data_IF_613330235753
#
_entry.id   IF_613330235753
#
_cell.length_a   1.000
_cell.length_b   1.000
_cell.length_c   1.000
_cell.angle_alpha   90.00
_cell.angle_beta   90.00
_cell.angle_gamma   90.00
#
_symmetry.space_group_name_H-M   'P 1'
#
loop_
_entity.id
_entity.type
_entity.pdbx_description
1 polymer ?
#
# COMPACT_ATOMS: atom_id res chain seq x y z
N UNK A 1 -30.56 -6.39 -1.30
CA UNK A 1 -29.85 -5.76 -1.26
C UNK A 1 -28.63 -6.26 -0.51
N UNK A 2 -27.70 -7.28 -1.47
CA UNK A 2 -26.42 -7.99 -0.98
C UNK A 2 -25.56 -7.47 -0.64
N UNK A 3 -25.09 -7.27 0.97
CA UNK A 3 -23.43 -7.05 1.62
C UNK A 3 -22.90 -7.09 0.52
N UNK A 4 -22.45 -6.13 -0.25
CA UNK A 4 -21.04 -6.47 -0.50
C UNK A 4 -20.40 -5.98 0.72
N UNK A 5 -19.74 -7.40 0.96
CA UNK A 5 -18.77 -7.44 1.99
C UNK A 5 -17.32 -6.71 1.21
N UNK A 6 -17.04 -5.32 1.21
CA UNK A 6 -16.24 -4.98 0.87
C UNK A 6 -14.53 -5.18 1.42
N UNK A 7 -14.26 -6.23 0.69
CA UNK A 7 -13.46 -6.87 0.64
C UNK A 7 -12.21 -5.91 1.43
N UNK A 8 -11.31 -5.73 2.74
CA UNK A 8 -10.50 -4.83 2.98
C UNK A 8 -9.58 -4.36 2.50
N UNK A 9 -9.29 -2.89 2.41
CA UNK A 9 -8.59 -2.19 1.13
C UNK A 9 -7.43 -2.85 0.86
N UNK A 10 -6.52 -3.48 1.45
CA UNK A 10 -4.91 -3.85 1.65
C UNK A 10 -5.25 -5.39 1.83
N UNK A 11 -6.58 -6.02 2.20
CA UNK A 11 -6.47 -7.62 2.50
C UNK A 11 -5.84 -8.47 0.90
N UNK A 12 -5.53 -7.91 -0.14
CA UNK A 12 -4.74 -8.44 -1.03
C UNK A 12 -3.30 -8.90 -1.20
N UNK A 13 -2.61 -7.66 -0.11
CA UNK A 13 -1.65 -7.83 0.63
C UNK A 13 -1.59 -8.60 2.10
N UNK A 14 -2.47 -9.52 2.26
CA UNK A 14 -2.45 -9.88 3.68
C UNK A 14 -2.58 -8.64 4.85
N UNK A 15 -2.78 -7.73 4.50
CA UNK A 15 -3.19 -6.73 6.23
C UNK A 15 -4.65 -6.68 6.18
N UNK A 16 -5.23 -7.09 6.99
CA UNK A 16 -5.84 -7.05 8.05
C UNK A 16 -6.48 -6.01 8.42
N UNK A 17 -7.56 -5.34 8.65
CA UNK A 17 -8.57 -4.57 9.56
C UNK A 17 -8.29 -3.21 8.79
N UNK A 18 -8.86 -1.91 9.37
CA UNK A 18 -8.95 -0.98 9.07
C UNK A 18 -7.64 -0.30 8.96
N UNK A 19 -7.09 0.64 7.47
CA UNK A 19 -5.80 1.14 7.37
C UNK A 19 -5.75 2.69 8.25
N UNK A 20 -4.79 2.57 9.12
CA UNK A 20 -4.49 3.64 10.42
C UNK A 20 -4.72 2.91 11.63
N UNK A 21 -5.32 1.91 11.79
CA UNK A 21 -5.38 1.65 13.00
C UNK A 21 -4.02 0.60 13.68
N UNK A 22 -4.42 0.05 15.13
CA UNK A 22 -3.21 -0.52 15.45
C UNK A 22 -2.90 -1.55 15.16
N UNK A 23 -4.13 -2.54 14.94
CA UNK A 23 -4.28 -4.03 14.24
C UNK A 23 -3.77 -3.92 12.96
N UNK A 24 -4.13 -2.97 11.83
CA UNK A 24 -3.09 -3.29 10.84
C UNK A 24 -1.76 -2.76 10.84
N UNK A 25 -1.72 -1.54 11.37
CA UNK A 25 0.00 -1.34 11.76
C UNK A 25 1.04 -2.72 12.61
N UNK A 26 0.35 -3.48 13.56
CA UNK A 26 0.75 -4.20 13.82
C UNK A 26 1.06 -5.81 12.95
N UNK A 27 0.13 -5.68 11.88
CA UNK A 27 0.24 -6.08 10.63
C UNK A 27 1.10 -6.08 9.65
N UNK A 28 1.24 -5.07 9.92
CA UNK A 28 2.08 -3.99 8.27
C UNK A 28 3.72 -4.49 8.35
N UNK A 29 3.75 -5.17 7.01
CA UNK A 29 5.37 -5.17 6.67
C UNK A 29 5.47 -4.79 5.37
N UNK A 30 5.79 -3.60 5.58
CA UNK A 30 6.00 -2.55 3.87
C UNK A 30 7.55 -2.34 3.72
N UNK A 31 8.17 -2.69 2.13
CA UNK A 31 6.85 -2.65 1.32
C UNK A 31 6.55 -4.58 1.23
N UNK A 32 5.27 -4.29 0.98
CA UNK A 32 4.47 -5.46 0.20
C UNK A 32 4.17 -5.95 -0.76
N UNK A 33 4.91 -6.52 -1.70
CA UNK A 33 4.88 -7.18 -2.81
C UNK A 33 3.68 -8.61 -3.29
N UNK A 34 2.88 -8.30 -4.28
CA UNK A 34 2.10 -9.21 -4.37
C UNK A 34 2.36 -9.34 -6.37
N UNK A 35 2.68 -10.73 -6.58
CA UNK A 35 2.25 -11.03 -8.56
C UNK A 35 1.10 -10.48 -8.61
N UNK A 36 2.00 -9.77 -9.99
CA UNK A 36 0.94 -8.82 -10.95
C UNK A 36 1.22 -9.27 -12.26
N UNK A 37 -0.07 -9.23 -13.55
CA UNK A 37 0.49 -9.58 -14.79
C UNK A 37 1.48 -9.60 -15.29
N UNK A 38 2.31 -8.65 -15.15
CA UNK A 38 3.76 -8.31 -15.92
C UNK A 38 4.93 -7.71 -14.92
N UNK A 39 4.54 -8.23 -13.88
CA UNK A 39 5.53 -8.31 -12.30
C UNK A 39 5.09 -8.32 -11.07
N UNK A 40 5.58 -7.34 -10.31
CA UNK A 40 4.56 -7.11 -9.15
C UNK A 40 3.86 -5.42 -8.88
N UNK A 41 2.78 -6.01 -8.16
CA UNK A 41 2.33 -4.79 -7.40
C UNK A 41 2.99 -3.98 -5.84
N UNK A 42 3.73 -3.41 -5.82
CA UNK A 42 4.16 -3.40 -4.56
C UNK A 42 3.34 -2.23 -3.87
N UNK A 43 2.65 -2.58 -2.25
CA UNK A 43 2.35 -1.71 -1.39
C UNK A 43 3.18 -0.97 -0.77
N UNK A 44 3.50 0.39 -0.65
CA UNK A 44 4.32 0.99 0.05
C UNK A 44 3.26 2.06 1.23
N UNK A 45 3.62 2.02 2.44
CA UNK A 45 3.11 2.56 3.60
C UNK A 45 3.66 3.21 4.36
N UNK A 46 3.08 4.14 5.02
CA UNK A 46 4.16 5.61 5.67
C UNK A 46 2.80 5.60 7.20
N UNK A 47 3.81 6.05 8.28
CA UNK A 47 2.40 6.19 9.34
C UNK A 47 2.88 7.76 9.42
N UNK A 48 2.09 8.92 9.55
CA UNK A 48 2.41 10.55 9.91
C UNK A 48 1.98 11.26 9.14
N UNK A 49 2.82 12.49 8.40
CA UNK A 49 2.62 13.08 7.62
C UNK A 49 2.56 12.96 6.14
N UNK A 50 2.37 13.96 5.46
CA UNK A 50 2.46 13.97 3.77
C UNK A 50 4.12 13.12 3.98
N UNK A 51 4.11 12.13 2.75
CA UNK A 51 5.30 11.88 2.46
C UNK A 51 5.29 11.25 0.49
N UNK A 52 6.57 11.47 0.15
CA UNK A 52 7.00 11.04 -1.22
C UNK A 52 7.72 9.95 -1.18
N UNK A 53 7.37 8.62 -2.16
CA UNK A 53 8.43 8.07 -2.47
C UNK A 53 9.32 8.51 -3.99
N UNK A 54 10.57 8.29 -3.14
CA UNK A 54 11.49 8.77 -4.25
C UNK A 54 12.08 7.19 -4.99
N UNK A 55 12.35 7.32 -6.19
CA UNK A 55 13.07 6.33 -6.66
C UNK A 55 14.24 6.51 -7.39
N UNK A 56 15.57 6.07 -7.07
CA UNK A 56 17.08 6.89 -7.56
C UNK A 56 17.31 6.82 -8.79
N UNK A 57 16.48 5.76 -9.54
CA UNK A 57 16.47 5.50 -10.89
C UNK A 57 15.55 5.02 -11.82
N UNK A 58 14.32 5.16 -11.81
CA UNK A 58 13.70 4.37 -12.57
C UNK A 58 11.87 5.08 -12.62
N UNK A 59 11.38 5.97 -11.59
CA UNK A 59 9.94 6.85 -11.68
C UNK A 59 9.96 8.33 -11.33
N UNK A 60 9.76 8.84 -11.86
CA UNK A 60 9.28 10.10 -11.27
C UNK A 60 8.68 10.29 -9.31
N UNK A 61 9.02 10.81 -8.64
CA UNK A 61 8.36 10.97 -7.13
C UNK A 61 7.00 10.39 -6.90
N UNK A 62 6.64 9.40 -6.23
CA UNK A 62 5.27 9.55 -6.34
C UNK A 62 4.55 9.28 -4.58
N UNK A 63 3.63 10.53 -4.97
CA UNK A 63 3.33 10.94 -3.74
C UNK A 63 2.22 9.99 -3.23
N UNK A 64 2.69 9.65 -1.66
CA UNK A 64 1.76 8.90 -1.14
C UNK A 64 0.09 9.63 -0.83
N UNK A 65 -0.51 8.87 -0.92
CA UNK A 65 -1.87 9.34 -1.04
C UNK A 65 -2.27 8.92 0.92
N UNK A 66 -3.10 9.52 1.45
CA UNK A 66 -3.90 9.86 2.77
C UNK A 66 -5.11 8.88 3.06
N UNK A 67 -5.30 7.66 3.25
CA UNK A 67 -6.29 6.78 3.65
C UNK A 67 -7.40 7.98 4.53
N UNK A 68 -7.89 8.16 4.01
CA UNK A 68 -9.22 9.32 4.44
C UNK A 68 -8.34 10.48 5.41
N UNK A 69 -9.31 10.28 6.97
CA UNK A 69 -8.43 11.20 7.79
C UNK A 69 -7.40 10.01 8.70
N UNK A 70 -6.60 9.18 8.87
CA UNK A 70 -6.18 8.74 9.66
C UNK A 70 -4.43 9.16 9.65
N UNK A 71 -3.61 8.89 10.00
CA UNK A 71 -2.22 8.57 10.21
C UNK A 71 -1.58 7.37 8.85
N UNK A 72 -2.40 7.16 8.21
CA UNK A 72 -1.84 5.92 7.17
C UNK A 72 -1.98 6.74 5.71
N UNK A 73 -0.45 6.64 5.38
CA UNK A 73 -0.43 7.21 3.73
C UNK A 73 0.04 5.30 2.72
N UNK A 74 -0.52 5.76 1.70
CA UNK A 74 -0.04 4.58 0.81
C UNK A 74 0.22 5.32 -0.34
N UNK A 75 1.04 4.12 -1.26
CA UNK A 75 1.17 4.14 -2.76
C UNK A 75 1.44 2.75 -3.28
N UNK A 76 0.72 2.19 -4.03
CA UNK A 76 1.14 1.25 -4.80
C UNK A 76 1.37 1.39 -5.86
N UNK A 77 2.73 0.19 -6.15
CA UNK A 77 3.63 0.98 -7.55
C UNK A 77 3.40 -0.36 -8.22
N UNK A 78 3.24 -0.15 -9.60
CA UNK A 78 3.69 -1.37 -10.35
C UNK A 78 5.30 -1.62 -10.42
N UNK A 79 5.92 -2.52 -9.89
CA UNK A 79 6.88 -3.22 -10.09
C UNK A 79 7.31 -4.20 -11.39
N UNK A 80 8.31 -3.60 -12.68
CA UNK A 80 8.41 -4.70 -13.29
C UNK A 80 9.11 -6.08 -12.84
N UNK A 81 9.15 -7.14 -13.00
CA UNK A 81 9.53 -8.24 -12.59
C UNK A 81 10.61 -8.27 -11.68
N UNK A 82 11.39 -7.80 -12.17
CA UNK A 82 13.36 -7.55 -11.54
C UNK A 82 13.30 -7.06 -10.81
N UNK A 83 12.39 -6.24 -10.29
CA UNK A 83 12.60 -5.58 -8.78
C UNK A 83 11.42 -5.41 -8.13
N UNK A 84 11.92 -5.87 -6.91
CA UNK A 84 11.09 -6.71 -5.67
C UNK A 84 11.23 -6.20 -4.29
#
# INVERSE_FOLDING_TARGET
>A
MRPVIDEPPFAAFGLPGRPGGDAFWAAARTPVSIPADDGWRTLFLWRGSEAVLDFESWSSPVPLRRWGGTDCWYAEVRMPARLR
#
